data_IF_024604961668
#
_entry.id   IF_024604961668
#
_cell.length_a   1.000
_cell.length_b   1.000
_cell.length_c   1.000
_cell.angle_alpha   90.00
_cell.angle_beta   90.00
_cell.angle_gamma   90.00
#
_symmetry.space_group_name_H-M   'P 1'
#
loop_
_entity.id
_entity.type
_entity.pdbx_description
1 polymer ?
#
# COMPACT_ATOMS: atom_id res chain seq x y z
N UNK A 1 -5.81 75.92 5.11
CA UNK A 1 -6.80 74.47 5.40
C UNK A 1 -6.21 73.67 4.24
N UNK A 2 -5.67 72.59 4.27
CA UNK A 2 -5.27 71.71 3.49
C UNK A 2 -5.90 70.31 3.37
N UNK A 3 -6.66 70.26 2.30
CA UNK A 3 -7.45 69.12 1.83
C UNK A 3 -6.55 67.79 1.91
N UNK A 4 -6.52 67.01 2.57
CA UNK A 4 -6.30 66.45 2.41
C UNK A 4 -7.26 64.92 1.99
N UNK A 5 -6.72 65.02 0.22
CA UNK A 5 -7.40 64.03 -0.27
C UNK A 5 -7.02 62.47 0.26
N UNK A 6 -7.63 61.63 0.95
CA UNK A 6 -7.72 60.53 1.07
C UNK A 6 -8.08 59.89 0.39
N UNK A 7 -7.52 59.35 -1.08
CA UNK A 7 -7.94 58.21 -1.75
C UNK A 7 -7.95 57.07 -0.76
N UNK A 8 -9.33 57.03 -0.65
CA UNK A 8 -9.43 55.12 -0.52
C UNK A 8 -8.58 54.25 -1.68
N UNK A 9 -7.47 53.66 -1.27
CA UNK A 9 -7.29 52.93 -1.64
C UNK A 9 -8.39 51.63 -1.77
N UNK A 10 -9.22 51.75 -3.18
CA UNK A 10 -9.84 50.61 -3.30
C UNK A 10 -9.42 49.28 -3.14
N UNK A 11 -9.64 47.83 -2.36
CA UNK A 11 -8.81 46.92 -2.52
C UNK A 11 -8.77 46.22 -4.43
N UNK A 12 -7.47 45.99 -4.70
CA UNK A 12 -7.43 45.87 -5.94
C UNK A 12 -8.59 44.90 -6.50
N UNK A 13 -9.64 44.47 -7.35
CA UNK A 13 -10.63 43.56 -8.10
C UNK A 13 -9.75 42.21 -7.84
N UNK A 14 -8.67 42.04 -8.51
CA UNK A 14 -7.68 41.06 -8.66
C UNK A 14 -7.33 40.06 -7.25
N UNK A 15 -7.98 40.71 -6.27
CA UNK A 15 -7.28 40.58 -4.74
C UNK A 15 -7.76 39.49 -4.35
N UNK A 16 -9.16 39.09 -4.51
CA UNK A 16 -9.78 38.01 -4.36
C UNK A 16 -9.46 36.67 -4.86
N UNK A 17 -9.56 36.85 -6.03
CA UNK A 17 -8.45 36.01 -7.12
C UNK A 17 -7.24 35.43 -6.86
N UNK A 18 -7.05 36.45 -6.98
CA UNK A 18 -4.93 36.26 -6.27
C UNK A 18 -4.87 35.33 -4.86
N UNK A 19 -6.27 35.59 -3.62
CA UNK A 19 -6.21 35.16 -2.80
C UNK A 19 -6.34 33.42 -2.52
N UNK A 20 -7.96 33.40 -3.87
CA UNK A 20 -8.52 32.14 -4.08
C UNK A 20 -7.07 31.43 -4.40
N UNK A 21 -6.46 31.20 -5.81
CA UNK A 21 -5.66 31.06 -6.33
C UNK A 21 -4.21 30.18 -5.40
N UNK A 22 -3.97 31.46 -4.64
CA UNK A 22 -2.58 31.08 -3.79
C UNK A 22 -3.26 30.20 -2.21
N UNK A 23 -4.66 30.00 -2.23
CA UNK A 23 -4.81 29.07 -1.31
C UNK A 23 -5.17 27.65 -1.98
N UNK A 24 -5.68 27.40 -3.67
CA UNK A 24 -4.97 26.05 -4.07
C UNK A 24 -3.82 25.78 -3.77
N UNK A 25 -2.66 27.03 -4.54
CA UNK A 25 -1.61 26.37 -4.38
C UNK A 25 -0.72 26.30 -3.16
N UNK A 26 -1.98 25.83 -1.97
CA UNK A 26 -1.34 25.43 -0.93
C UNK A 26 -1.87 23.71 -0.17
N UNK A 27 -2.89 23.43 -1.44
CA UNK A 27 -3.34 22.15 -1.29
C UNK A 27 -2.37 21.28 -1.56
N UNK A 28 -2.18 19.45 -1.41
CA UNK A 28 -1.70 18.88 -1.38
C UNK A 28 -1.59 18.57 -3.38
N UNK A 29 -0.37 18.34 -3.73
CA UNK A 29 -0.28 17.75 -4.97
C UNK A 29 -1.57 17.23 -5.93
N UNK A 30 -2.41 16.17 -4.96
CA UNK A 30 -3.71 15.20 -5.39
C UNK A 30 -4.59 16.54 -5.66
N UNK A 31 -4.68 16.99 -4.44
CA UNK A 31 -5.86 17.56 -4.30
C UNK A 31 -6.22 18.85 -5.52
N UNK A 32 -4.82 19.85 -5.64
CA UNK A 32 -4.77 20.84 -6.58
C UNK A 32 -5.16 20.41 -8.22
N UNK A 33 -4.81 18.64 -8.49
CA UNK A 33 -4.78 18.05 -9.58
C UNK A 33 -6.31 17.86 -10.32
N UNK A 34 -7.11 17.67 -8.95
CA UNK A 34 -8.65 16.95 -8.76
C UNK A 34 -9.20 17.91 -9.43
N UNK A 35 -8.64 19.11 -8.21
CA UNK A 35 -9.36 20.66 -8.53
C UNK A 35 -8.51 21.29 -9.56
N UNK A 36 -8.24 20.80 -10.91
CA UNK A 36 -7.22 21.41 -11.99
C UNK A 36 -8.14 22.51 -12.95
N UNK A 37 -9.23 21.79 -13.20
CA UNK A 37 -10.49 23.14 -13.53
C UNK A 37 -10.98 23.87 -13.11
N UNK A 38 -10.89 23.88 -11.47
CA UNK A 38 -11.46 25.23 -10.88
C UNK A 38 -10.15 26.08 -11.11
N UNK A 39 -8.73 25.63 -10.75
CA UNK A 39 -7.59 26.39 -10.51
C UNK A 39 -7.69 27.08 -12.45
N UNK A 40 -7.79 26.40 -13.45
CA UNK A 40 -7.77 26.71 -14.56
C UNK A 40 -8.98 28.74 -14.54
N UNK A 41 -10.08 28.11 -13.89
CA UNK A 41 -11.03 29.15 -14.09
C UNK A 41 -10.37 30.31 -13.29
N UNK A 42 -10.19 29.93 -12.22
CA UNK A 42 -9.60 31.17 -11.59
C UNK A 42 -8.21 32.06 -12.68
N UNK A 43 -7.86 30.94 -12.87
CA UNK A 43 -6.40 31.66 -14.09
C UNK A 43 -6.96 32.47 -15.16
N UNK A 44 -7.80 32.03 -15.33
CA UNK A 44 -8.50 32.74 -16.69
C UNK A 44 -9.28 34.39 -16.63
N UNK A 45 -10.18 34.36 -14.97
CA UNK A 45 -10.48 35.25 -14.10
C UNK A 45 -9.72 36.30 -14.32
N UNK A 46 -8.70 35.79 -13.41
CA UNK A 46 -7.55 36.60 -13.17
C UNK A 46 -6.82 37.42 -14.65
N UNK A 47 -6.37 36.73 -15.81
CA UNK A 47 -6.42 36.98 -17.03
C UNK A 47 -7.20 38.01 -17.37
N UNK A 48 -7.94 37.74 -17.26
CA UNK A 48 -9.04 38.49 -17.56
C UNK A 48 -8.80 40.37 -17.37
N UNK A 49 -8.30 39.96 -16.31
CA UNK A 49 -7.73 41.62 -15.27
C UNK A 49 -6.71 41.81 -15.40
N UNK A 50 -5.89 41.25 -16.27
CA UNK A 50 -4.31 41.89 -16.64
C UNK A 50 -4.33 42.47 -16.62
N UNK A 51 -5.09 44.00 -17.49
CA UNK A 51 -5.06 45.22 -18.18
C UNK A 51 -4.95 46.07 -16.19
N UNK A 52 -5.21 45.89 -15.34
CA UNK A 52 -5.38 46.12 -13.86
C UNK A 52 -5.04 45.84 -13.08
N UNK A 53 -3.62 44.84 -13.61
CA UNK A 53 -2.82 44.26 -12.69
C UNK A 53 -1.36 45.39 -12.68
N UNK A 54 -0.57 45.00 -11.13
CA UNK A 54 0.32 45.80 -10.85
C UNK A 54 1.35 45.04 -11.73
N UNK A 55 2.60 45.49 -11.66
CA UNK A 55 4.09 44.49 -12.05
C UNK A 55 4.31 43.37 -10.99
N UNK A 56 3.95 43.66 -9.77
CA UNK A 56 3.98 41.97 -9.02
C UNK A 56 2.70 41.02 -9.52
N UNK A 57 1.85 41.36 -9.52
CA UNK A 57 0.48 41.18 -9.77
C UNK A 57 0.47 40.08 -11.25
N UNK A 58 1.31 41.00 -12.15
CA UNK A 58 1.37 39.99 -13.41
C UNK A 58 2.39 38.78 -13.42
N UNK A 59 3.64 39.37 -13.00
CA UNK A 59 4.28 38.16 -12.31
C UNK A 59 3.95 37.55 -12.12
N UNK A 60 2.76 37.49 -10.84
CA UNK A 60 2.23 36.01 -10.55
C UNK A 60 1.56 35.63 -11.07
N UNK A 61 0.70 36.16 -12.17
CA UNK A 61 -0.23 35.63 -13.04
C UNK A 61 0.54 34.65 -14.50
N UNK A 62 1.66 35.27 -14.78
CA UNK A 62 2.62 34.58 -16.09
C UNK A 62 2.75 33.12 -14.94
N UNK A 63 3.32 33.13 -13.25
CA UNK A 63 3.81 32.14 -13.29
C UNK A 63 2.58 30.85 -13.16
N UNK A 64 1.33 31.85 -12.96
CA UNK A 64 -0.30 31.03 -13.03
C UNK A 64 -0.09 30.44 -13.64
N UNK A 65 0.06 30.66 -14.76
CA UNK A 65 -0.27 30.10 -16.43
C UNK A 65 0.94 29.01 -16.90
N UNK A 66 1.88 29.47 -16.49
CA UNK A 66 2.26 28.75 -16.52
C UNK A 66 2.38 27.25 -16.21
N UNK A 67 2.18 27.51 -14.66
CA UNK A 67 1.92 26.44 -14.04
C UNK A 67 0.59 25.82 -14.47
N UNK A 68 -0.47 26.29 -14.73
CA UNK A 68 -1.36 25.87 -15.29
C UNK A 68 -1.43 24.71 -16.48
N UNK A 69 -0.64 25.12 -17.37
CA UNK A 69 0.05 24.65 -18.72
C UNK A 69 0.73 23.45 -18.60
N UNK A 70 2.07 22.91 -17.31
CA UNK A 70 2.53 22.49 -17.10
C UNK A 70 1.48 20.98 -16.48
N UNK A 71 0.62 21.49 -15.34
CA UNK A 71 -0.01 20.82 -15.10
C UNK A 71 -1.76 20.05 -15.64
N UNK A 72 -1.71 21.19 -16.93
CA UNK A 72 -2.62 20.44 -17.79
C UNK A 72 -2.24 19.10 -18.91
N UNK A 73 -0.63 19.61 -19.17
CA UNK A 73 0.49 18.31 -19.79
C UNK A 73 0.46 17.26 -18.72
N UNK A 74 0.65 16.84 -17.84
CA UNK A 74 1.08 15.91 -16.84
C UNK A 74 0.07 15.66 -15.80
N UNK A 75 -1.04 16.42 -15.88
CA UNK A 75 -2.00 15.88 -14.58
C UNK A 75 -2.26 14.28 -14.69
N UNK A 76 -2.72 13.51 -15.98
CA UNK A 76 -3.25 12.81 -16.65
C UNK A 76 -1.98 11.53 -15.82
N UNK A 77 -0.86 11.89 -16.11
CA UNK A 77 0.35 10.85 -15.92
C UNK A 77 0.51 10.98 -14.48
N UNK A 78 0.49 11.95 -13.99
CA UNK A 78 0.95 11.82 -12.53
C UNK A 78 0.02 11.12 -11.49
N UNK A 79 -1.70 11.07 -11.64
CA UNK A 79 -3.01 10.63 -11.28
C UNK A 79 -2.42 9.16 -11.39
N UNK A 80 -2.31 8.69 -13.04
CA UNK A 80 -2.09 7.74 -12.87
C UNK A 80 -1.01 6.89 -12.45
N UNK A 81 0.25 7.65 -12.37
CA UNK A 81 1.98 7.09 -11.44
C UNK A 81 1.57 6.75 -9.89
N UNK A 82 0.67 8.07 -9.69
CA UNK A 82 0.28 7.67 -8.10
C UNK A 82 -0.93 6.58 -7.84
N UNK A 83 -2.05 6.10 -8.53
CA UNK A 83 -2.84 5.29 -8.78
C UNK A 83 -1.98 3.70 -8.82
N UNK A 84 -1.19 3.96 -9.75
CA UNK A 84 -0.03 2.78 -9.71
C UNK A 84 1.00 2.49 -8.40
N UNK A 85 0.90 3.43 -7.72
CA UNK A 85 2.42 3.39 -6.40
C UNK A 85 1.29 2.76 -5.47
N UNK A 86 0.15 3.33 -5.32
CA UNK A 86 -1.24 2.95 -4.56
C UNK A 86 -1.02 1.31 -4.54
N UNK A 87 -1.71 1.16 -5.72
CA UNK A 87 -1.89 -0.43 -5.99
C UNK A 87 -0.76 -1.42 -6.01
N UNK A 88 0.49 -0.91 -5.95
CA UNK A 88 1.72 -1.71 -5.69
C UNK A 88 1.67 -1.91 -4.51
N UNK A 89 1.68 -0.64 -3.62
CA UNK A 89 2.09 -0.92 -1.96
C UNK A 89 1.06 -1.68 -1.78
N UNK A 90 -0.80 -1.33 -2.15
CA UNK A 90 -0.93 -2.81 -1.82
C UNK A 90 -1.10 -4.38 -1.88
N UNK A 91 -0.29 -4.26 -3.89
CA UNK A 91 -0.18 -5.70 -3.81
C UNK A 91 1.25 -6.65 -3.38
N UNK A 92 2.18 -5.50 -2.15
CA UNK A 92 3.21 -6.28 -2.18
C UNK A 92 3.03 -6.01 -0.68
N UNK A 93 2.18 -5.28 -0.27
CA UNK A 93 1.53 -5.97 1.58
C UNK A 93 0.80 -6.98 1.60
N UNK A 94 0.19 -7.13 0.58
CA UNK A 94 -0.77 -8.22 0.28
C UNK A 94 0.18 -9.75 0.47
N UNK A 95 1.22 -9.44 -0.59
CA UNK A 95 2.26 -10.49 -0.96
C UNK A 95 3.21 -10.76 0.38
N UNK A 96 3.77 -9.60 0.94
CA UNK A 96 4.81 -10.25 2.27
C UNK A 96 3.45 -10.81 3.35
N UNK A 97 2.51 -10.61 3.30
CA UNK A 97 1.06 -11.17 4.58
C UNK A 97 0.98 -12.68 3.95
N UNK A 98 0.83 -12.96 2.29
CA UNK A 98 1.03 -14.58 2.31
C UNK A 98 2.31 -15.21 2.15
N UNK A 99 3.07 -14.52 2.02
CA UNK A 99 4.81 -15.22 2.24
C UNK A 99 4.51 -15.38 3.67
N UNK A 100 4.61 -14.54 4.52
CA UNK A 100 4.08 -15.02 5.96
C UNK A 100 3.47 -16.39 6.52
N UNK A 101 2.45 -16.64 5.89
CA UNK A 101 1.56 -17.38 6.40
C UNK A 101 2.00 -18.44 5.69
N UNK A 102 2.45 -18.39 4.60
CA UNK A 102 3.06 -19.81 3.74
C UNK A 102 4.35 -20.18 4.71
N UNK A 103 5.42 -19.51 5.11
CA UNK A 103 6.51 -19.87 6.24
C UNK A 103 5.95 -20.38 7.17
N UNK A 104 4.71 -20.22 7.53
CA UNK A 104 4.37 -20.49 9.16
C UNK A 104 3.82 -22.39 8.88
N UNK A 105 3.24 -22.09 7.77
CA UNK A 105 2.32 -23.81 6.73
C UNK A 105 3.30 -24.59 6.77
N UNK A 106 4.68 -24.11 6.15
CA UNK A 106 6.05 -25.25 6.16
C UNK A 106 6.44 -25.25 7.31
N UNK A 107 6.82 -24.34 8.50
CA UNK A 107 7.15 -25.48 9.98
C UNK A 107 6.32 -26.27 10.36
N UNK A 108 4.86 -25.61 10.50
CA UNK A 108 3.54 -26.85 10.49
C UNK A 108 3.95 -28.38 10.28
N UNK A 109 3.95 -28.17 8.84
CA UNK A 109 4.24 -29.14 7.95
C UNK A 109 5.28 -29.85 8.62
N UNK A 110 6.55 -29.16 8.30
CA UNK A 110 8.01 -29.65 9.40
C UNK A 110 7.82 -30.42 10.58
N UNK A 111 7.45 -30.12 11.45
CA UNK A 111 6.81 -30.78 12.41
C UNK A 111 5.61 -31.65 12.62
N UNK A 112 4.49 -31.92 12.03
CA UNK A 112 3.80 -32.90 11.51
C UNK A 112 4.90 -34.15 11.10
N UNK A 113 5.84 -33.45 10.18
CA UNK A 113 6.94 -34.62 9.14
C UNK A 113 7.75 -35.82 10.46
N UNK A 114 8.26 -34.26 11.84
CA UNK A 114 9.23 -34.67 12.70
C UNK A 114 8.21 -35.34 13.31
N UNK A 115 7.01 -35.39 13.93
CA UNK A 115 6.02 -36.54 14.79
C UNK A 115 5.92 -37.97 14.44
N UNK A 116 5.42 -37.62 12.69
CA UNK A 116 5.42 -39.38 12.13
C UNK A 116 6.73 -40.05 12.53
N UNK A 117 7.67 -39.35 11.72
CA UNK A 117 8.91 -40.55 12.18
C UNK A 117 9.28 -40.91 13.79
N UNK A 118 8.68 -40.06 14.39
CA UNK A 118 9.00 -40.00 15.63
C UNK A 118 8.03 -41.77 16.24
N UNK A 119 6.75 -41.43 16.05
CA UNK A 119 5.53 -42.46 16.28
C UNK A 119 6.28 -43.62 14.73
N UNK A 120 6.45 -43.46 14.02
CA UNK A 120 7.19 -44.65 13.14
C UNK A 120 8.85 -45.46 13.87
N UNK A 121 8.85 -44.68 14.43
CA UNK A 121 10.21 -45.28 15.01
C UNK A 121 9.59 -46.22 16.25
N UNK A 122 8.63 -45.66 17.21
CA UNK A 122 8.55 -46.12 18.52
C UNK A 122 7.57 -47.58 17.79
N UNK A 123 6.64 -47.44 16.87
CA UNK A 123 6.27 -48.58 16.68
C UNK A 123 7.04 -50.05 15.92
N UNK A 124 8.23 -49.29 15.27
CA UNK A 124 9.16 -50.19 15.09
C UNK A 124 9.80 -50.60 16.17
N UNK A 125 10.14 -50.10 17.49
CA UNK A 125 10.80 -50.79 18.41
C UNK A 125 9.58 -51.61 19.40
N UNK A 126 8.25 -51.14 19.22
CA UNK A 126 7.42 -52.17 19.47
C UNK A 126 7.02 -53.64 18.68
N UNK A 127 7.23 -53.86 17.57
CA UNK A 127 7.33 -54.53 16.59
C UNK A 127 8.28 -55.36 16.51
N UNK A 128 9.59 -54.77 17.33
CA UNK A 128 10.29 -55.76 17.66
C UNK A 128 10.74 -56.21 18.81
N UNK A 129 9.95 -56.03 19.99
CA UNK A 129 10.12 -56.13 21.23
C UNK A 129 8.65 -57.49 21.24
N UNK A 130 7.21 -57.08 20.26
CA UNK A 130 6.61 -58.40 20.52
C UNK A 130 7.31 -59.25 19.60
N UNK A 131 7.97 -59.21 18.39
CA UNK A 131 8.79 -60.33 17.86
C UNK A 131 9.74 -61.19 18.84
N UNK A 132 10.63 -60.47 19.50
CA UNK A 132 11.10 -61.30 20.66
C UNK A 132 11.00 -61.97 21.53
N UNK A 133 9.15 -61.45 21.59
CA UNK A 133 8.68 -62.34 22.85
C UNK A 133 7.23 -63.21 22.64
N UNK A 134 7.30 -63.19 20.95
CA UNK A 134 6.37 -64.22 20.18
C UNK A 134 7.34 -65.68 19.41
N UNK A 135 8.60 -65.20 19.34
CA UNK A 135 9.57 -66.42 19.35
C UNK A 135 9.49 -67.66 20.56
N UNK A 136 9.79 -67.88 21.98
CA UNK A 136 9.82 -68.26 22.49
C UNK A 136 8.58 -69.19 23.00
N UNK A 137 7.33 -67.91 22.69
CA UNK A 137 6.07 -68.78 23.29
C UNK A 137 5.56 -69.74 22.04
N UNK A 138 6.12 -69.30 20.55
CA UNK A 138 5.42 -70.15 19.46
C UNK A 138 6.68 -71.45 19.75
N UNK A 139 7.78 -71.81 20.22
CA UNK A 139 8.57 -72.64 20.83
C UNK A 139 8.15 -73.65 21.64
N UNK A 140 7.43 -73.37 22.85
CA UNK A 140 7.15 -73.68 23.99
C UNK A 140 5.43 -74.38 23.08
N UNK A 141 4.81 -73.30 22.39
CA UNK A 141 3.80 -74.31 21.86
C UNK A 141 4.00 -75.50 21.16
N UNK A 142 4.72 -75.73 20.14
CA UNK A 142 5.53 -76.72 19.54
C UNK A 142 5.37 -77.69 20.37
N UNK A 143 6.46 -77.85 21.40
CA UNK A 143 6.89 -78.55 22.38
C UNK A 143 5.59 -79.38 22.60
N UNK A 144 4.95 -78.58 23.30
CA UNK A 144 3.84 -78.95 24.13
C UNK A 144 2.85 -79.78 23.17
N UNK A 145 2.53 -79.27 21.92
CA UNK A 145 2.19 -79.87 20.86
C UNK A 145 2.80 -81.68 20.34
N UNK A 146 4.04 -81.46 20.50
CA UNK A 146 4.42 -82.82 20.49
C UNK A 146 4.24 -83.81 20.98
N UNK A 147 4.50 -82.98 22.87
CA UNK A 147 3.72 -83.90 24.11
C UNK A 147 2.37 -84.59 24.03
N UNK A 148 1.73 -83.77 23.57
CA UNK A 148 0.57 -84.56 23.13
C UNK A 148 -0.13 -85.76 22.16
N UNK A 149 1.15 -85.67 20.98
CA UNK A 149 0.90 -86.54 19.91
C UNK A 149 2.01 -87.67 20.15
N UNK A 150 2.93 -88.40 20.73
CA UNK A 150 3.63 -89.15 21.87
C UNK A 150 2.65 -89.73 22.46
#
# INVERSE_FOLDING_TARGET
MAIDSSASCLPSPAASFIQHIRRMLKMETMDLMENADDFAEFAHELQDYAWRLNKEERYFLDCVLRLHRELKANASFIIAAEDVQECHKEVTEALASQIGLTKESMKLQEEIVGLCFNEERRVDEKIDSLQKELKPLLKRKRALQGEIHD
#
